data_IF_062472271076
#
_entry.id   IF_062472271076
#
_cell.length_a   1.000
_cell.length_b   1.000
_cell.length_c   1.000
_cell.angle_alpha   90.00
_cell.angle_beta   90.00
_cell.angle_gamma   90.00
#
_symmetry.space_group_name_H-M   'P 1'
#
loop_
_entity.id
_entity.type
_entity.pdbx_description
1 polymer ?
#
# COMPACT_ATOMS: atom_id res chain seq x y z
N UNK A 1 -3.26 -5.33 -19.93
CA UNK A 1 -2.81 -6.79 -18.89
C UNK A 1 -3.78 -6.96 -17.68
N UNK A 2 -3.58 -8.28 -18.02
CA UNK A 2 -4.54 -9.37 -17.01
C UNK A 2 -3.96 -9.31 -15.79
N UNK A 3 -4.34 -8.86 -14.24
CA UNK A 3 -3.97 -9.09 -13.34
C UNK A 3 -4.53 -10.55 -12.85
N UNK A 4 -3.19 -10.65 -11.97
CA UNK A 4 -3.53 -12.32 -11.99
C UNK A 4 -4.51 -12.71 -10.29
N UNK A 5 -5.61 -13.48 -10.77
CA UNK A 5 -6.00 -14.14 -9.12
C UNK A 5 -5.77 -14.63 -8.11
N UNK A 6 -5.43 -14.42 -7.65
CA UNK A 6 -5.08 -15.06 -5.88
C UNK A 6 -6.03 -15.63 -5.22
N UNK A 7 -6.20 -16.97 -4.68
CA UNK A 7 -7.13 -17.92 -4.21
C UNK A 7 -7.19 -17.99 -2.43
N UNK A 8 -7.66 -18.21 -1.55
CA UNK A 8 -7.90 -18.20 -0.69
C UNK A 8 -6.29 -18.67 0.07
N UNK A 9 -5.95 -19.79 -0.63
CA UNK A 9 -4.69 -20.46 -0.37
C UNK A 9 -3.50 -19.15 -0.41
N UNK A 10 -3.26 -18.59 -1.29
CA UNK A 10 -1.98 -17.95 -1.69
C UNK A 10 -2.13 -16.39 -0.96
N UNK A 11 -3.15 -16.28 -0.14
CA UNK A 11 -3.59 -15.17 0.64
C UNK A 11 -2.30 -15.37 2.33
N UNK A 12 -1.57 -14.12 2.11
CA UNK A 12 -0.45 -13.51 3.00
C UNK A 12 -0.64 -12.34 3.25
N UNK A 13 -0.06 -11.88 4.43
CA UNK A 13 1.09 -10.85 4.64
C UNK A 13 1.57 -9.88 3.73
N UNK A 14 0.86 -8.52 3.48
CA UNK A 14 1.53 -8.01 2.43
C UNK A 14 1.13 -8.49 0.83
N UNK A 15 -0.07 -8.86 0.74
CA UNK A 15 -0.29 -9.05 -0.78
C UNK A 15 -1.40 -8.04 -1.18
N UNK A 16 -1.10 -7.64 -2.48
CA UNK A 16 -2.02 -6.35 -2.43
C UNK A 16 -2.99 -7.47 -3.50
N UNK A 17 -4.42 -6.55 -3.11
CA UNK A 17 -5.31 -7.75 -4.07
C UNK A 17 -6.27 -6.62 -4.30
N UNK A 18 -7.15 -6.58 -5.08
CA UNK A 18 -8.88 -5.55 -5.53
C UNK A 18 -9.62 -6.42 -3.92
N UNK A 19 -10.58 -5.40 -3.51
CA UNK A 19 -11.45 -5.18 -2.47
C UNK A 19 -12.82 -4.11 -3.05
N UNK A 20 -13.67 -4.14 -3.45
CA UNK A 20 -14.48 -3.65 -3.74
C UNK A 20 -14.14 -2.65 -4.54
N UNK A 21 -13.65 -2.59 -5.68
CA UNK A 21 -12.83 -1.39 -6.27
C UNK A 21 -12.10 -1.04 -6.01
N UNK A 22 -11.08 -1.21 -4.60
CA UNK A 22 -10.24 -0.53 -3.96
C UNK A 22 -8.93 -1.30 -3.70
N UNK A 23 -7.92 -0.97 -3.93
CA UNK A 23 -6.56 -1.79 -4.15
C UNK A 23 -6.45 -1.97 -2.52
N UNK A 24 -6.21 -3.08 -1.98
CA UNK A 24 -6.37 -3.42 -0.26
C UNK A 24 -4.91 -4.20 -0.46
N UNK A 25 -4.14 -3.88 1.38
CA UNK A 25 -3.19 -4.68 1.49
C UNK A 25 -3.44 -5.88 2.32
N UNK A 26 -3.25 -6.81 2.20
CA UNK A 26 -3.55 -7.78 3.36
C UNK A 26 -2.53 -7.96 4.14
N UNK A 27 -3.31 -7.66 5.52
CA UNK A 27 -2.62 -7.62 6.88
C UNK A 27 -2.41 -8.86 7.40
N UNK A 28 -3.35 -9.40 7.56
CA UNK A 28 -3.70 -10.66 8.53
C UNK A 28 -4.27 -12.14 7.75
N UNK A 29 -3.51 -13.27 7.77
CA UNK A 29 -4.46 -14.25 7.07
C UNK A 29 -5.05 -15.47 8.15
N UNK A 30 -5.86 -15.62 8.74
CA UNK A 30 -6.13 -16.86 9.04
C UNK A 30 -7.07 -17.66 8.70
N UNK A 31 -6.54 -19.24 8.65
CA UNK A 31 -7.66 -20.30 8.24
C UNK A 31 -8.10 -21.07 9.58
N UNK A 32 -9.17 -20.97 9.54
CA UNK A 32 -10.09 -21.97 10.38
C UNK A 32 -11.00 -22.65 9.52
N UNK A 33 -10.64 -23.40 10.15
CA UNK A 33 -11.21 -25.05 10.02
C UNK A 33 -12.58 -25.57 11.01
N UNK A 34 -13.56 -25.00 11.18
CA UNK A 34 -14.60 -25.04 12.42
C UNK A 34 -15.00 -27.38 11.93
N UNK A 35 -15.63 -27.43 13.10
CA UNK A 35 -15.85 -28.64 13.40
C UNK A 35 -16.45 -29.44 12.48
N UNK A 36 -17.67 -27.98 12.58
CA UNK A 36 -18.56 -28.39 11.60
C UNK A 36 -18.69 -27.22 10.73
N UNK A 37 -18.97 -27.61 8.89
CA UNK A 37 -18.75 -26.22 7.88
C UNK A 37 -17.76 -26.20 7.50
N UNK A 38 -17.80 -25.69 6.35
CA UNK A 38 -16.38 -25.13 5.21
C UNK A 38 -15.77 -24.48 5.95
N UNK A 39 -14.38 -24.88 6.12
CA UNK A 39 -13.59 -24.16 6.35
C UNK A 39 -13.34 -22.64 5.88
N UNK A 40 -12.76 -21.92 6.40
CA UNK A 40 -12.76 -20.23 5.34
C UNK A 40 -11.49 -19.21 6.26
N UNK A 41 -11.47 -18.70 5.60
CA UNK A 41 -10.35 -17.63 5.68
C UNK A 41 -10.49 -16.13 6.22
N UNK A 42 -9.70 -15.81 7.59
CA UNK A 42 -10.62 -14.43 8.20
C UNK A 42 -9.29 -13.59 7.81
N UNK A 43 -9.70 -12.80 6.70
CA UNK A 43 -8.31 -11.72 6.72
C UNK A 43 -8.69 -10.26 6.71
N UNK A 44 -7.50 -9.93 7.12
CA UNK A 44 -7.59 -8.76 7.76
C UNK A 44 -7.13 -7.48 6.77
N UNK A 45 -7.51 -6.58 6.14
CA UNK A 45 -6.67 -5.84 4.85
C UNK A 45 -7.17 -4.19 5.17
N UNK A 46 -6.48 -3.82 4.73
CA UNK A 46 -6.28 -2.41 4.93
C UNK A 46 -6.32 -1.59 3.59
N UNK A 47 -7.49 -0.66 3.34
CA UNK A 47 -7.83 -0.47 2.16
C UNK A 47 -6.31 1.09 1.89
N UNK A 48 -5.89 0.66 0.66
CA UNK A 48 -5.10 1.67 0.41
C UNK A 48 -5.16 3.47 0.18
N UNK A 49 -6.55 3.36 -0.16
CA UNK A 49 -6.42 4.64 -0.61
C UNK A 49 -7.19 5.08 0.68
N UNK A 50 -7.87 4.96 1.52
CA UNK A 50 -8.82 5.52 2.69
C UNK A 50 -7.65 5.17 3.88
N UNK A 51 -7.19 4.14 4.09
CA UNK A 51 -6.50 3.64 4.85
C UNK A 51 -7.09 3.26 6.35
N UNK A 52 -8.42 2.72 5.58
CA UNK A 52 -9.22 1.78 6.50
C UNK A 52 -8.95 0.29 6.40
N UNK A 53 -9.23 -0.07 7.69
CA UNK A 53 -8.94 -1.86 8.28
C UNK A 53 -10.19 -2.50 8.24
N UNK A 54 -10.27 -3.47 7.38
CA UNK A 54 -11.45 -4.53 7.21
C UNK A 54 -11.26 -5.56 7.85
N UNK A 55 -12.09 -6.21 8.08
CA UNK A 55 -11.69 -8.04 8.25
C UNK A 55 -13.19 -8.83 7.20
N UNK A 56 -12.39 -9.41 6.61
CA UNK A 56 -13.36 -10.12 5.79
C UNK A 56 -13.48 -11.44 5.97
N UNK A 57 -14.58 -12.22 5.53
CA UNK A 57 -14.34 -13.85 5.99
C UNK A 57 -14.44 -14.27 3.96
N UNK A 58 -13.90 -15.27 4.12
CA UNK A 58 -13.56 -15.89 2.12
C UNK A 58 -13.70 -17.36 2.51
N UNK A 59 -14.68 -17.73 1.56
CA UNK A 59 -14.94 -18.89 2.06
C UNK A 59 -13.73 -19.79 1.17
N UNK A 60 -13.27 -21.33 1.54
CA UNK A 60 -12.36 -22.48 0.97
C UNK A 60 -12.30 -22.01 -0.50
N UNK A 61 -11.73 -21.17 -1.50
CA UNK A 61 -12.04 -21.49 -2.69
C UNK A 61 -12.14 -20.16 -3.68
N UNK A 62 -12.38 -19.12 -3.03
CA UNK A 62 -12.82 -17.93 -3.18
C UNK A 62 -11.75 -17.57 -4.11
N UNK A 63 -11.60 -16.15 -4.61
CA UNK A 63 -10.48 -15.77 -5.21
C UNK A 63 -10.77 -14.17 -4.93
N UNK A 64 -9.49 -13.75 -5.30
CA UNK A 64 -10.01 -11.92 -5.25
C UNK A 64 -8.57 -11.55 -6.45
N UNK A 65 -8.52 -10.56 -7.12
CA UNK A 65 -8.11 -10.25 -8.07
C UNK A 65 -6.86 -9.44 -7.61
N UNK A 66 -5.42 -9.68 -8.12
CA UNK A 66 -4.57 -8.70 -7.57
C UNK A 66 -4.82 -7.05 -7.93
N UNK A 67 -3.96 -6.60 -7.32
CA UNK A 67 -3.63 -5.19 -7.43
C UNK A 67 -2.26 -4.87 -7.94
N UNK A 68 -2.19 -4.20 -9.06
CA UNK A 68 -1.01 -3.59 -9.48
C UNK A 68 -0.73 -2.15 -8.32
N UNK A 69 0.15 -2.49 -7.35
CA UNK A 69 0.15 -1.80 -6.36
C UNK A 69 2.04 -2.40 -6.57
N UNK A 70 2.64 -1.49 -6.32
CA UNK A 70 4.01 -1.82 -6.10
C UNK A 70 4.68 -0.18 -5.00
N UNK A 71 6.21 -0.38 -4.31
CA UNK A 71 6.56 0.12 -3.93
C UNK A 71 7.93 0.84 -4.64
N UNK A 72 8.16 1.96 -4.51
CA UNK A 72 9.24 2.51 -5.41
C UNK A 72 9.76 3.68 -4.08
N UNK A 73 11.26 3.59 -4.38
CA UNK A 73 11.94 4.72 -3.85
C UNK A 73 12.10 5.80 -4.60
N UNK A 74 11.31 6.88 -4.04
CA UNK A 74 11.67 7.93 -5.24
C UNK A 74 12.25 9.67 -4.41
N UNK A 75 12.59 10.39 -5.41
CA UNK A 75 13.24 11.59 -4.45
C UNK A 75 12.21 12.94 -4.51
N UNK A 76 11.90 13.23 -3.65
CA UNK A 76 11.19 14.54 -3.55
C UNK A 76 11.37 15.65 -4.54
N UNK A 77 11.05 16.06 -5.64
CA UNK A 77 11.58 17.12 -6.46
C UNK A 77 11.00 18.45 -6.44
N UNK A 78 9.62 18.87 -6.30
CA UNK A 78 9.26 20.32 -5.94
C UNK A 78 7.50 19.89 -6.04
N UNK A 79 7.19 21.19 -5.74
CA UNK A 79 5.19 21.08 -5.73
C UNK A 79 4.58 21.99 -6.29
N UNK A 80 3.75 22.24 -6.94
CA UNK A 80 3.15 22.94 -7.35
C UNK A 80 1.91 23.61 -6.94
N UNK A 81 1.65 23.34 -5.84
CA UNK A 81 0.26 24.02 -4.75
C UNK A 81 -0.09 22.40 -4.52
N UNK A 82 -0.82 22.09 -5.62
CA UNK A 82 -1.91 20.89 -6.34
C UNK A 82 -1.34 19.54 -6.35
N UNK A 83 0.32 19.17 -6.67
CA UNK A 83 1.02 17.83 -7.16
C UNK A 83 2.05 18.39 -6.55
N UNK A 84 2.69 16.88 -5.70
CA UNK A 84 3.83 17.03 -5.12
C UNK A 84 4.49 15.71 -6.32
N UNK A 85 5.96 16.33 -6.74
CA UNK A 85 6.67 15.26 -7.55
C UNK A 85 7.77 14.86 -7.18
N UNK A 86 7.87 13.54 -7.58
CA UNK A 86 8.67 12.50 -7.09
C UNK A 86 9.21 12.19 -8.02
N UNK A 87 10.73 11.51 -8.70
CA UNK A 87 11.21 11.62 -9.48
C UNK A 87 12.31 10.24 -8.98
N UNK A 88 12.31 9.44 -10.46
CA UNK A 88 12.95 7.89 -9.70
C UNK A 88 14.37 8.51 -10.03
N UNK A 89 14.93 8.36 -9.32
CA UNK A 89 16.98 8.68 -9.63
C UNK A 89 17.71 7.80 -10.49
N UNK A 90 17.09 6.33 -10.94
CA UNK A 90 17.45 6.11 -12.00
C UNK A 90 16.69 6.16 -13.42
N UNK A 91 15.97 6.35 -13.27
CA UNK A 91 15.48 6.20 -15.07
C UNK A 91 14.71 7.68 -15.50
N UNK A 92 15.04 8.65 -14.13
CA UNK A 92 14.68 10.30 -14.18
C UNK A 92 13.07 10.71 -14.48
N UNK A 93 12.09 9.23 -14.39
CA UNK A 93 10.87 9.50 -14.90
C UNK A 93 9.91 9.96 -13.25
N UNK A 94 9.11 11.05 -13.83
CA UNK A 94 8.59 11.68 -12.73
C UNK A 94 7.08 11.67 -12.61
N UNK A 95 6.68 11.64 -11.12
CA UNK A 95 5.30 10.78 -11.13
C UNK A 95 5.08 12.09 -10.12
N UNK A 96 3.36 12.39 -10.39
CA UNK A 96 2.90 13.38 -9.32
C UNK A 96 1.96 13.28 -8.37
N UNK A 97 1.97 13.48 -7.07
CA UNK A 97 0.99 12.78 -6.13
C UNK A 97 0.00 13.49 -5.55
N UNK A 98 -1.06 13.29 -5.70
CA UNK A 98 -2.32 14.42 -5.64
C UNK A 98 -2.32 14.83 -3.68
N UNK A 99 -2.95 16.01 -3.34
CA UNK A 99 -3.24 15.94 -2.16
C UNK A 99 -3.47 14.69 -1.32
N UNK A 100 -4.45 13.72 -1.94
CA UNK A 100 -4.45 12.54 -0.92
C UNK A 100 -3.46 11.49 -1.02
N UNK A 101 -3.22 11.71 -2.14
CA UNK A 101 -1.51 10.64 -2.32
C UNK A 101 -0.53 11.18 -0.97
N UNK A 102 -0.49 12.64 -0.97
CA UNK A 102 0.53 12.92 -0.32
C UNK A 102 0.38 12.80 1.06
N UNK A 103 -1.42 13.32 1.82
CA UNK A 103 -2.05 13.10 2.66
C UNK A 103 -0.86 14.26 4.12
N UNK A 104 -0.61 14.39 4.99
CA UNK A 104 -0.08 15.31 6.07
C UNK A 104 1.28 14.72 5.69
N UNK A 105 1.85 14.01 4.84
CA UNK A 105 3.33 14.13 4.46
C UNK A 105 3.63 15.23 4.16
N UNK A 106 2.59 15.64 3.23
CA UNK A 106 3.49 16.96 2.90
C UNK A 106 4.30 17.98 3.75
N UNK A 107 3.79 17.74 5.02
CA UNK A 107 4.21 18.31 5.85
C UNK A 107 5.95 18.32 6.61
N UNK A 108 5.97 16.97 6.21
CA UNK A 108 7.86 17.13 5.91
C UNK A 108 8.15 17.04 4.94
N UNK A 109 7.61 16.81 3.71
CA UNK A 109 9.00 16.68 2.82
C UNK A 109 9.57 17.84 2.25
N UNK A 110 10.65 16.94 2.20
CA UNK A 110 12.02 18.04 1.76
C UNK A 110 12.33 17.43 0.43
N UNK A 111 12.82 18.54 -0.18
CA UNK A 111 13.18 18.55 -1.29
C UNK A 111 14.52 17.94 -1.63
N UNK A 112 14.67 16.94 -2.47
CA UNK A 112 15.66 16.02 -2.56
C UNK A 112 16.23 14.93 -1.87
N UNK A 113 15.21 14.74 -0.92
CA UNK A 113 15.03 13.70 0.28
C UNK A 113 14.09 12.51 -0.59
N UNK A 114 14.39 11.21 -0.33
CA UNK A 114 14.03 10.40 -0.74
C UNK A 114 12.30 9.09 -0.01
N UNK A 115 11.56 9.17 -0.44
CA UNK A 115 10.52 8.67 0.19
C UNK A 115 10.06 7.42 -1.00
N UNK A 116 9.06 6.50 0.13
CA UNK A 116 8.84 5.21 -0.34
C UNK A 116 7.46 5.47 -0.94
N UNK A 117 7.33 5.65 -2.40
CA UNK A 117 5.82 5.78 -2.83
C UNK A 117 5.44 4.69 -3.14
N UNK A 118 3.79 4.66 -2.39
CA UNK A 118 3.39 3.52 -3.34
C UNK A 118 2.82 3.63 -4.57
N UNK A 119 2.61 2.97 -5.81
CA UNK A 119 2.36 3.59 -6.74
C UNK A 119 0.91 2.52 -7.06
N UNK A 120 -0.03 2.82 -7.54
CA UNK A 120 -1.53 2.09 -7.99
C UNK A 120 -1.52 2.21 -9.57
N UNK A 121 -1.37 1.00 -10.14
CA UNK A 121 -1.63 1.52 -11.60
C UNK A 121 -0.64 2.60 -12.23
N UNK A 122 0.66 2.18 -11.87
CA UNK A 122 1.47 3.82 -11.99
C UNK A 122 1.32 5.35 -11.69
N UNK A 123 0.18 5.55 -10.53
CA UNK A 123 0.30 6.51 -10.28
C UNK A 123 0.37 6.73 -8.25
N UNK A 124 1.22 7.97 -7.70
CA UNK A 124 1.17 7.33 -6.44
C UNK A 124 -0.19 7.63 -5.71
N UNK A 125 -0.38 6.72 -4.72
CA UNK A 125 -1.32 6.58 -3.97
C UNK A 125 -0.75 6.55 -2.67
N UNK A 126 0.35 7.00 -2.31
CA UNK A 126 0.65 7.25 -0.56
C UNK A 126 1.90 8.08 -0.43
N UNK A 127 2.20 8.00 0.21
CA UNK A 127 3.98 9.17 0.67
C UNK A 127 4.30 8.12 2.28
N UNK A 128 5.27 7.55 2.05
CA UNK A 128 5.86 7.12 3.29
C UNK A 128 7.24 7.75 3.56
N UNK A 129 7.43 8.49 4.60
CA UNK A 129 8.42 8.83 4.82
C UNK A 129 10.09 7.65 4.94
N UNK A 130 10.77 8.01 4.79
CA UNK A 130 11.96 6.40 4.54
C UNK A 130 12.33 6.09 5.95
N UNK A 131 12.60 7.03 6.78
CA UNK A 131 13.42 6.40 8.62
C UNK A 131 12.38 6.90 9.41
N UNK A 132 11.20 7.03 8.94
CA UNK A 132 10.58 7.48 9.82
C UNK A 132 10.30 6.58 11.04
N UNK A 133 10.32 5.32 11.20
CA UNK A 133 10.55 4.93 12.10
C UNK A 133 11.50 4.54 12.96
N UNK A 134 12.49 4.38 12.35
CA UNK A 134 14.39 4.46 12.54
C UNK A 134 14.37 6.14 13.40
N UNK A 135 13.90 6.77 13.22
CA UNK A 135 13.69 8.34 13.41
C UNK A 135 13.26 7.94 14.76
N UNK A 136 12.08 7.88 15.25
CA UNK A 136 11.20 7.45 16.32
C UNK A 136 12.52 7.06 17.42
N UNK A 137 12.80 6.01 17.05
CA UNK A 137 13.78 4.99 17.74
C UNK A 137 15.00 5.78 18.15
N UNK A 138 15.80 6.49 17.45
CA UNK A 138 17.01 6.96 17.58
C UNK A 138 16.43 8.13 18.35
N UNK A 139 15.68 8.77 18.55
CA UNK A 139 15.26 9.51 18.86
C UNK A 139 15.57 9.42 20.47
N UNK A 140 14.97 8.86 21.07
CA UNK A 140 14.97 8.22 22.21
C UNK A 140 16.84 8.22 22.90
N UNK A 141 17.24 8.23 21.81
CA UNK A 141 18.54 8.52 22.55
C UNK A 141 19.16 9.94 22.67
N UNK A 142 18.04 10.44 22.23
CA UNK A 142 18.17 11.10 22.16
C UNK A 142 18.23 10.96 21.97
#
# INVERSE_FOLDING_TARGET
MTMANFSTNEFKSGLKVMLDGDPCSILENEFVKPGKGQAFNRVKLRNLKSGRVWERTFKSGDSLEGADVMDMTLEYSYTDGEFWYFMDPASYEQFGADRDAVGETQKWLKEQEQYEVTLYNGAPLAITPPNFIELAITETDX
#
